data_IF_191812358268
#
_entry.id   IF_191812358268
#
_cell.length_a   1.000
_cell.length_b   1.000
_cell.length_c   1.000
_cell.angle_alpha   90.00
_cell.angle_beta   90.00
_cell.angle_gamma   90.00
#
_symmetry.space_group_name_H-M   'P 1'
#
loop_
_entity.id
_entity.type
_entity.pdbx_description
1 polymer ?
#
# COMPACT_ATOMS: atom_id res chain seq x y z
N UNK A 1 31.95 -78.08 -15.96
CA UNK A 1 32.11 -79.56 -14.85
C UNK A 1 31.80 -78.13 -13.82
N UNK A 2 30.79 -78.88 -12.87
CA UNK A 2 30.38 -78.71 -11.59
C UNK A 2 30.11 -77.09 -10.96
N UNK A 3 28.86 -76.66 -10.63
CA UNK A 3 27.66 -76.04 -9.94
C UNK A 3 28.44 -76.19 -8.87
N UNK A 4 28.53 -74.60 -8.32
CA UNK A 4 28.59 -74.53 -6.64
C UNK A 4 27.81 -72.85 -6.93
N UNK A 5 26.66 -73.02 -6.34
CA UNK A 5 26.04 -71.45 -5.28
C UNK A 5 26.62 -70.98 -4.23
N UNK A 6 26.30 -70.09 -4.12
CA UNK A 6 27.04 -69.49 -2.72
C UNK A 6 26.21 -68.50 -2.45
N UNK A 7 24.72 -68.73 -1.62
CA UNK A 7 24.36 -67.40 -0.63
C UNK A 7 24.84 -66.90 0.28
N UNK A 8 24.61 -65.37 0.37
CA UNK A 8 25.26 -64.61 1.03
C UNK A 8 24.37 -63.49 1.40
N UNK A 9 24.03 -63.65 3.19
CA UNK A 9 23.63 -62.72 3.38
C UNK A 9 22.99 -61.12 3.01
N UNK A 10 22.24 -60.95 3.25
CA UNK A 10 22.08 -59.43 3.19
C UNK A 10 21.77 -58.59 4.48
N UNK A 11 23.09 -57.46 4.73
CA UNK A 11 22.94 -56.08 5.63
C UNK A 11 23.17 -55.06 5.34
N UNK A 12 22.15 -54.44 5.20
CA UNK A 12 22.06 -53.34 4.73
C UNK A 12 22.70 -52.54 6.19
N UNK A 13 24.25 -51.63 5.44
CA UNK A 13 24.63 -50.61 6.31
C UNK A 13 24.00 -49.45 5.73
N UNK A 14 23.62 -49.17 6.97
CA UNK A 14 22.94 -47.47 6.84
C UNK A 14 24.33 -46.57 6.99
N UNK A 15 24.59 -45.69 6.16
CA UNK A 15 25.94 -44.51 5.65
C UNK A 15 25.19 -43.28 5.80
N UNK A 16 25.09 -42.89 7.18
CA UNK A 16 24.69 -41.31 7.27
C UNK A 16 26.00 -40.68 6.81
N UNK A 17 25.98 -39.69 6.34
CA UNK A 17 26.57 -37.86 6.42
C UNK A 17 27.93 -38.17 5.07
N UNK A 18 28.38 -37.35 4.49
CA UNK A 18 28.27 -35.96 4.80
C UNK A 18 27.83 -34.99 3.45
N UNK A 19 26.61 -34.21 3.22
CA UNK A 19 26.79 -33.06 2.51
C UNK A 19 27.07 -31.71 2.80
N UNK A 20 28.56 -31.50 2.23
CA UNK A 20 29.30 -30.42 2.32
C UNK A 20 28.14 -29.41 1.78
N UNK A 21 28.18 -28.16 2.91
CA UNK A 21 27.33 -26.95 2.53
C UNK A 21 28.51 -26.48 1.56
N UNK A 22 28.37 -26.15 0.44
CA UNK A 22 29.16 -24.96 0.00
C UNK A 22 28.46 -23.92 -0.20
N UNK A 23 29.25 -23.00 0.63
CA UNK A 23 28.64 -21.35 0.82
C UNK A 23 28.89 -20.64 0.04
N UNK A 24 27.79 -20.50 -0.59
CA UNK A 24 27.36 -19.73 -1.76
C UNK A 24 26.63 -18.63 -0.80
N UNK A 25 27.08 -17.51 -0.59
CA UNK A 25 26.40 -16.29 0.09
C UNK A 25 25.15 -15.86 -0.95
N UNK A 26 24.26 -16.91 -0.88
CA UNK A 26 22.71 -16.20 -1.73
C UNK A 26 22.66 -15.45 -0.30
N UNK A 27 22.69 -13.94 -0.86
CA UNK A 27 22.02 -12.95 -0.01
C UNK A 27 20.85 -13.54 -0.15
N UNK A 28 20.02 -13.71 1.10
CA UNK A 28 18.98 -14.71 1.12
C UNK A 28 18.37 -12.90 1.04
N UNK A 29 17.80 -12.44 0.07
CA UNK A 29 16.95 -10.78 0.32
C UNK A 29 15.88 -11.56 1.50
N UNK A 30 16.12 -11.49 2.87
CA UNK A 30 15.24 -11.26 3.88
C UNK A 30 14.31 -10.38 3.62
N UNK A 31 12.61 -11.29 3.86
CA UNK A 31 11.59 -10.52 3.57
C UNK A 31 11.39 -9.08 4.66
N UNK A 32 11.32 -7.97 4.44
CA UNK A 32 11.13 -6.92 4.80
C UNK A 32 9.91 -6.41 4.72
N UNK A 33 9.16 -7.35 4.17
CA UNK A 33 7.69 -7.33 4.92
C UNK A 33 7.83 -7.90 6.09
N UNK A 34 6.81 -7.30 7.35
CA UNK A 34 6.93 -7.80 8.47
C UNK A 34 6.21 -9.74 7.96
N UNK A 35 6.08 -10.53 8.81
CA UNK A 35 5.73 -11.95 9.00
C UNK A 35 4.91 -12.21 8.68
N UNK A 36 3.83 -11.28 9.04
CA UNK A 36 2.42 -11.36 8.84
C UNK A 36 2.06 -10.44 7.31
N UNK A 37 3.05 -10.08 6.70
CA UNK A 37 2.63 -9.62 5.02
C UNK A 37 2.27 -8.51 5.20
N UNK A 38 2.26 -7.41 6.31
CA UNK A 38 2.46 -5.69 5.66
C UNK A 38 3.64 -5.72 5.81
N UNK A 39 3.80 -4.23 5.13
CA UNK A 39 5.14 -3.25 4.80
C UNK A 39 5.39 -2.39 6.27
N UNK A 40 6.68 -3.06 6.05
CA UNK A 40 7.62 -1.92 6.79
C UNK A 40 8.17 -0.39 6.13
N UNK A 41 8.06 0.69 6.70
CA UNK A 41 8.79 1.75 6.34
C UNK A 41 9.65 2.60 7.09
N UNK A 42 10.53 1.60 7.93
CA UNK A 42 11.87 1.98 7.79
C UNK A 42 12.74 1.69 6.32
N UNK A 43 14.15 2.61 6.40
CA UNK A 43 14.58 2.18 5.05
C UNK A 43 14.89 1.28 4.35
N UNK A 44 14.93 0.09 4.84
CA UNK A 44 14.61 -1.37 4.13
C UNK A 44 13.59 -1.58 3.69
N UNK A 45 12.25 -1.17 4.27
CA UNK A 45 11.27 -1.79 4.21
C UNK A 45 10.88 -0.76 3.03
N UNK A 46 11.24 0.62 2.67
CA UNK A 46 10.89 1.13 1.37
C UNK A 46 11.44 1.01 0.37
N UNK A 47 12.94 0.44 0.52
CA UNK A 47 13.54 -0.03 -0.79
C UNK A 47 12.77 -1.66 -1.00
N UNK A 48 12.50 -2.38 -0.66
CA UNK A 48 11.93 -3.53 -0.80
C UNK A 48 10.20 -3.02 -1.45
N UNK A 49 9.37 -1.85 -0.73
CA UNK A 49 8.11 -1.25 -1.28
C UNK A 49 8.38 -1.03 -3.13
N UNK A 50 9.68 -0.07 -3.26
CA UNK A 50 10.17 0.37 -4.47
C UNK A 50 10.61 -0.56 -5.62
N UNK A 51 11.38 -2.10 -4.99
CA UNK A 51 11.37 -3.08 -5.74
C UNK A 51 10.61 -3.79 -6.12
N UNK A 52 9.29 -4.15 -5.17
CA UNK A 52 7.99 -5.04 -5.40
C UNK A 52 7.27 -4.11 -5.92
N UNK A 53 6.92 -3.26 -6.02
CA UNK A 53 5.72 -2.33 -6.63
C UNK A 53 4.57 -2.76 -5.61
N UNK A 54 4.46 -3.07 -4.71
CA UNK A 54 3.19 -3.52 -3.62
C UNK A 54 3.57 -2.97 -2.29
N UNK A 55 2.85 -2.56 -1.34
CA UNK A 55 2.64 -2.12 -0.08
C UNK A 55 1.04 -2.42 0.16
N UNK A 56 1.33 -3.18 1.75
CA UNK A 56 0.25 -3.24 2.64
C UNK A 56 0.02 -2.61 3.49
N UNK A 57 -0.61 -2.13 4.20
CA UNK A 57 -1.03 -1.47 5.38
C UNK A 57 -2.08 -2.22 6.62
N UNK A 58 -1.64 -2.01 8.02
CA UNK A 58 -2.47 -2.62 8.62
C UNK A 58 -3.40 -1.42 9.34
N UNK A 59 -4.56 -1.14 9.24
CA UNK A 59 -5.05 -0.19 9.99
C UNK A 59 -6.40 -0.93 10.64
N UNK A 60 -6.48 -2.17 11.11
CA UNK A 60 -7.61 -3.10 11.08
C UNK A 60 -8.04 -2.30 12.47
N UNK A 61 -7.15 -2.01 13.60
CA UNK A 61 -7.44 -1.44 14.76
C UNK A 61 -8.15 0.41 14.85
N UNK A 62 -8.01 0.57 13.20
CA UNK A 62 -8.55 2.19 12.85
C UNK A 62 -7.18 2.63 12.65
N UNK A 63 -6.35 2.68 12.96
CA UNK A 63 -5.06 3.63 13.23
C UNK A 63 -3.83 2.52 12.53
N UNK A 64 -2.37 3.69 12.18
CA UNK A 64 -1.06 2.79 11.88
C UNK A 64 -0.37 3.38 12.63
N UNK A 65 0.13 2.30 13.50
CA UNK A 65 0.89 2.65 14.71
C UNK A 65 2.25 2.52 14.04
N UNK A 66 3.30 3.58 14.61
CA UNK A 66 4.47 3.51 14.09
C UNK A 66 5.34 2.35 14.00
N UNK A 67 5.02 1.73 15.29
CA UNK A 67 5.39 0.31 15.89
C UNK A 67 5.43 -1.00 14.34
N UNK A 68 3.85 -0.84 14.08
CA UNK A 68 3.52 -1.72 13.27
C UNK A 68 4.09 -1.67 11.76
N UNK A 69 5.09 -0.68 11.78
CA UNK A 69 5.45 -0.64 10.08
C UNK A 69 7.01 0.15 10.51
N UNK A 70 7.53 0.00 11.45
CA UNK A 70 9.07 -0.77 12.28
C UNK A 70 9.40 0.70 12.53
N UNK A 71 8.72 1.88 13.03
CA UNK A 71 9.74 2.71 13.13
C UNK A 71 9.33 2.97 14.93
N UNK A 72 10.44 3.40 15.82
CA UNK A 72 10.66 3.71 16.85
C UNK A 72 9.19 4.57 17.16
N UNK A 73 8.61 4.20 18.76
CA UNK A 73 7.15 5.22 19.32
C UNK A 73 7.97 6.36 19.43
N UNK A 74 7.03 7.75 19.28
CA UNK A 74 7.05 8.74 19.20
C UNK A 74 8.44 9.17 18.40
N UNK A 75 8.72 8.24 17.41
CA UNK A 75 9.83 9.19 16.67
C UNK A 75 9.18 10.18 15.18
N UNK A 76 9.58 10.94 14.84
CA UNK A 76 9.14 12.34 13.65
C UNK A 76 9.56 11.83 12.49
N UNK A 77 9.81 10.55 12.13
CA UNK A 77 9.59 10.02 10.82
C UNK A 77 8.40 10.11 10.15
N UNK A 78 8.58 10.95 8.84
CA UNK A 78 7.18 11.02 7.37
C UNK A 78 7.99 10.25 6.83
N UNK A 79 7.74 8.69 6.79
CA UNK A 79 7.96 8.25 5.06
C UNK A 79 7.61 8.47 3.99
N UNK A 80 8.34 8.84 3.06
CA UNK A 80 7.64 8.88 1.93
C UNK A 80 8.17 8.33 0.86
N UNK A 81 7.32 7.34 -0.29
CA UNK A 81 7.54 6.27 -0.75
C UNK A 81 7.19 6.68 -2.29
N UNK A 82 7.64 6.85 -3.08
CA UNK A 82 7.93 6.97 -4.49
C UNK A 82 8.24 6.25 -5.46
N UNK A 83 7.62 6.28 -6.52
CA UNK A 83 8.07 5.07 -7.53
C UNK A 83 8.43 5.95 -8.87
N UNK A 84 10.04 5.65 -9.28
CA UNK A 84 9.84 6.06 -10.53
C UNK A 84 9.64 5.43 -11.96
N UNK A 85 9.91 4.34 -11.61
CA UNK A 85 9.23 3.80 -12.74
C UNK A 85 7.93 3.25 -12.71
N UNK A 86 6.52 3.59 -13.05
CA UNK A 86 5.29 3.49 -12.96
C UNK A 86 4.74 3.14 -11.42
N UNK A 87 3.74 2.86 -11.29
CA UNK A 87 2.30 2.93 -9.75
C UNK A 87 3.09 1.52 -9.30
N UNK A 88 2.74 1.57 -8.02
CA UNK A 88 2.52 0.50 -6.72
C UNK A 88 1.25 0.39 -6.64
N UNK A 89 0.95 -0.76 -6.20
CA UNK A 89 -0.18 -1.30 -5.73
C UNK A 89 -0.37 -0.59 -3.87
N UNK A 90 -1.20 -0.16 -3.59
CA UNK A 90 -1.36 0.00 -2.28
C UNK A 90 -2.65 -0.89 -1.81
N UNK A 91 -2.79 -1.06 -0.71
CA UNK A 91 -3.86 -1.90 0.28
C UNK A 91 -3.82 -1.61 1.71
N UNK A 92 -4.42 -0.34 2.21
CA UNK A 92 -4.79 -0.19 3.41
C UNK A 92 -6.30 -0.83 4.24
N UNK A 93 -5.70 -1.92 4.91
CA UNK A 93 -6.83 -2.76 5.67
C UNK A 93 -7.52 -2.23 6.33
N UNK A 94 -8.32 -0.93 6.57
CA UNK A 94 -9.07 -0.77 7.66
C UNK A 94 -10.13 -2.12 8.24
N UNK A 95 -10.85 -1.17 9.20
CA UNK A 95 -11.88 -2.13 10.79
C UNK A 95 -12.44 -2.75 9.78
N UNK A 96 -13.19 -1.94 8.21
CA UNK A 96 -14.87 -2.51 8.24
C UNK A 96 -14.18 -2.88 6.21
N UNK A 97 -13.04 -2.70 5.46
CA UNK A 97 -12.86 -2.31 4.54
C UNK A 97 -11.70 -2.63 3.82
N UNK A 98 -10.90 -2.66 3.09
CA UNK A 98 -9.92 -2.21 2.52
C UNK A 98 -9.93 -0.94 1.70
N UNK A 99 -9.09 0.01 1.57
CA UNK A 99 -8.86 1.16 0.71
C UNK A 99 -7.55 0.68 -0.06
N UNK A 100 -8.12 0.70 -1.49
CA UNK A 100 -7.42 0.03 -2.34
C UNK A 100 -7.11 0.78 -3.83
N UNK A 101 -5.78 1.07 -4.21
CA UNK A 101 -5.31 1.72 -5.09
C UNK A 101 -3.97 1.35 -5.81
N UNK A 102 -4.25 2.53 -7.42
CA UNK A 102 -2.76 2.13 -7.96
C UNK A 102 -2.29 3.78 -8.03
N UNK A 103 -1.06 3.90 -6.95
CA UNK A 103 -0.47 5.26 -7.16
C UNK A 103 1.35 5.22 -7.30
N UNK A 104 1.72 5.96 -7.88
CA UNK A 104 3.32 6.44 -7.26
C UNK A 104 4.25 6.63 -6.32
N UNK A 105 3.01 7.27 -5.56
CA UNK A 105 3.60 8.02 -4.47
C UNK A 105 2.29 8.36 -2.77
N UNK A 106 2.69 7.18 -1.59
CA UNK A 106 2.98 7.32 -0.66
C UNK A 106 3.21 8.05 0.24
N UNK A 107 2.81 8.96 1.12
CA UNK A 107 3.38 9.50 2.10
C UNK A 107 2.89 9.36 3.40
N UNK A 108 3.26 9.11 4.40
CA UNK A 108 2.50 9.16 5.90
C UNK A 108 2.74 11.10 6.60
N UNK A 109 2.36 10.85 7.12
CA UNK A 109 2.24 12.21 8.16
C UNK A 109 2.71 12.02 9.39
N UNK A 110 4.04 11.72 10.06
CA UNK A 110 4.77 11.41 11.02
C UNK A 110 5.26 12.84 11.73
N UNK A 111 5.16 14.07 11.52
CA UNK A 111 5.55 15.16 11.58
C UNK A 111 5.17 15.15 13.13
N UNK A 112 4.70 14.45 14.08
CA UNK A 112 4.20 14.26 15.44
C UNK A 112 5.08 13.26 15.86
N UNK A 113 5.29 13.53 17.92
CA UNK A 113 5.71 12.68 18.56
C UNK A 113 4.54 11.53 19.17
N UNK A 114 3.47 11.28 18.16
CA UNK A 114 2.62 10.33 18.79
C UNK A 114 3.55 9.20 18.63
N UNK A 115 2.06 7.47 18.76
CA UNK A 115 2.66 6.63 18.70
C UNK A 115 1.77 5.66 17.26
N UNK A 116 1.29 6.98 16.78
CA UNK A 116 0.31 6.59 15.46
C UNK A 116 0.67 7.51 14.94
N UNK A 117 0.44 7.20 13.15
CA UNK A 117 0.18 8.75 12.13
C UNK A 117 -0.53 9.04 12.29
N UNK A 118 -1.11 9.99 11.87
CA UNK A 118 -2.30 11.02 11.83
C UNK A 118 -3.36 10.96 10.48
N UNK A 119 -2.25 10.57 9.52
CA UNK A 119 -2.95 10.34 8.13
C UNK A 119 -1.96 9.51 7.26
N UNK A 120 -2.31 8.53 6.18
CA UNK A 120 -1.65 8.56 5.69
C UNK A 120 -2.39 8.87 4.08
N UNK A 121 -1.48 9.12 3.26
CA UNK A 121 -1.27 10.37 1.89
C UNK A 121 -1.19 9.14 0.53
N UNK A 122 -1.94 9.27 -0.34
CA UNK A 122 -1.47 8.66 -2.45
C UNK A 122 -2.66 9.51 -2.85
N UNK A 123 -1.61 9.42 -3.94
CA UNK A 123 -1.95 10.01 -5.49
C UNK A 123 -2.51 9.33 -6.25
N UNK A 124 -3.74 9.74 -6.96
CA UNK A 124 -4.17 9.43 -7.81
C UNK A 124 -3.90 10.12 -9.26
N UNK A 125 -3.81 9.28 -10.74
CA UNK A 125 -3.34 10.09 -11.91
C UNK A 125 -4.68 9.94 -12.96
N UNK A 126 -4.96 10.59 -13.16
CA UNK A 126 -5.61 10.67 -14.83
C UNK A 126 -5.29 12.04 -16.04
N UNK A 127 -4.98 11.02 -16.82
CA UNK A 127 -4.56 11.46 -18.35
C UNK A 127 -5.66 11.69 -19.05
N UNK A 128 -6.58 11.31 -18.81
CA UNK A 128 -8.33 12.35 -19.08
C UNK A 128 -8.97 12.55 -18.20
N UNK A 129 -10.06 13.45 -18.89
CA UNK A 129 -11.24 14.26 -18.02
C UNK A 129 -11.89 12.98 -17.52
N UNK A 130 -12.03 11.98 -18.70
CA UNK A 130 -13.17 10.65 -18.39
C UNK A 130 -12.62 10.09 -17.38
N UNK A 131 -11.56 9.36 -17.33
CA UNK A 131 -10.74 8.70 -16.08
C UNK A 131 -10.41 9.64 -15.66
N UNK A 132 -10.33 10.54 -15.14
CA UNK A 132 -10.63 11.53 -13.72
C UNK A 132 -11.69 11.61 -13.10
N UNK A 133 -12.91 11.64 -13.82
CA UNK A 133 -13.77 11.51 -13.47
C UNK A 133 -14.69 9.98 -12.90
N UNK A 134 -13.93 9.18 -13.67
CA UNK A 134 -14.54 8.36 -13.66
C UNK A 134 -13.89 7.45 -11.96
N UNK A 135 -12.18 7.87 -11.62
CA UNK A 135 -11.56 7.72 -10.16
C UNK A 135 -12.33 8.25 -9.15
N UNK A 136 -12.86 9.94 -9.17
CA UNK A 136 -14.05 10.28 -8.21
C UNK A 136 -14.96 9.19 -8.05
N UNK A 137 -15.59 8.62 -8.99
CA UNK A 137 -17.14 8.17 -9.18
C UNK A 137 -16.70 7.00 -8.39
N UNK A 138 -15.62 6.13 -8.51
CA UNK A 138 -14.84 5.03 -7.94
C UNK A 138 -15.07 5.13 -6.40
N UNK A 139 -14.20 6.45 -6.03
CA UNK A 139 -14.24 6.96 -4.52
C UNK A 139 -15.76 6.65 -3.77
N UNK A 140 -16.52 7.09 -4.61
CA UNK A 140 -17.87 7.51 -3.62
C UNK A 140 -18.24 5.97 -3.49
N UNK A 141 -19.01 5.38 -4.67
CA UNK A 141 -18.87 4.06 -4.90
C UNK A 141 -17.96 3.07 -3.38
N UNK A 142 -16.77 2.72 -3.52
CA UNK A 142 -15.80 2.64 -2.80
C UNK A 142 -15.98 2.34 -1.21
N UNK A 143 -15.76 4.24 -1.32
CA UNK A 143 -15.57 4.38 0.15
C UNK A 143 -16.95 5.31 1.20
N UNK A 144 -18.15 5.62 0.14
CA UNK A 144 -19.16 6.17 0.52
C UNK A 144 -19.18 7.61 0.78
N UNK A 145 -18.28 8.15 -0.39
CA UNK A 145 -18.09 10.07 -0.17
C UNK A 145 -19.39 10.22 -0.67
N UNK A 146 -19.99 11.45 -0.57
CA UNK A 146 -21.04 11.94 -0.59
C UNK A 146 -21.46 12.26 -2.46
N UNK A 147 -22.33 11.51 -2.84
CA UNK A 147 -22.25 11.52 -4.37
C UNK A 147 -22.68 12.95 -4.96
N UNK A 148 -23.92 13.43 -4.30
CA UNK A 148 -24.36 15.04 -4.67
C UNK A 148 -23.05 15.65 -5.31
N UNK A 149 -22.62 16.08 -3.78
CA UNK A 149 -20.84 17.07 -3.79
C UNK A 149 -20.38 16.48 -5.08
N UNK A 150 -19.84 15.12 -5.20
CA UNK A 150 -18.61 14.78 -6.07
C UNK A 150 -19.32 14.85 -7.59
N UNK A 151 -20.85 14.29 -8.31
CA UNK A 151 -21.28 15.02 -9.10
C UNK A 151 -21.55 16.67 -9.58
N UNK A 152 -22.12 17.28 -8.54
CA UNK A 152 -21.80 18.73 -9.14
C UNK A 152 -20.28 19.34 -9.29
N UNK A 153 -19.43 18.69 -8.85
CA UNK A 153 -18.22 19.50 -8.80
C UNK A 153 -17.51 18.72 -10.42
N UNK A 154 -17.88 17.29 -10.90
CA UNK A 154 -17.51 16.49 -11.89
C UNK A 154 -18.33 17.79 -13.11
N UNK A 155 -19.66 18.01 -13.00
CA UNK A 155 -20.41 19.32 -13.65
C UNK A 155 -19.79 20.40 -13.72
N UNK A 156 -19.72 21.12 -12.47
CA UNK A 156 -18.53 22.10 -12.42
C UNK A 156 -17.29 22.18 -13.88
N UNK A 157 -16.40 21.28 -13.69
CA UNK A 157 -15.40 21.22 -14.43
C UNK A 157 -15.68 20.81 -16.14
N UNK A 158 -16.81 19.71 -15.82
CA UNK A 158 -17.04 19.54 -17.22
C UNK A 158 -17.65 21.02 -17.80
N UNK A 159 -18.25 21.63 -17.42
CA UNK A 159 -18.94 22.76 -18.13
C UNK A 159 -17.82 23.98 -18.41
N UNK A 160 -16.52 23.77 -17.83
CA UNK A 160 -15.67 24.75 -17.82
C UNK A 160 -14.27 23.97 -17.94
N UNK A 161 -13.80 23.46 -18.76
CA UNK A 161 -12.53 22.50 -18.84
C UNK A 161 -11.93 22.59 -18.62
N UNK A 162 -11.38 24.06 -19.43
CA UNK A 162 -10.12 24.35 -19.35
C UNK A 162 -9.76 25.52 -18.39
N UNK A 163 -10.40 25.25 -17.24
CA UNK A 163 -10.01 26.08 -16.06
C UNK A 163 -9.60 25.09 -14.67
N UNK A 164 -8.93 25.65 -14.17
CA UNK A 164 -8.51 24.83 -12.99
C UNK A 164 -9.00 25.39 -11.55
N UNK A 165 -9.84 24.24 -11.07
CA UNK A 165 -10.69 24.22 -9.90
C UNK A 165 -10.14 23.38 -8.83
N UNK A 166 -9.83 23.06 -7.42
CA UNK A 166 -9.78 22.16 -6.75
C UNK A 166 -10.94 22.40 -5.54
N UNK A 167 -11.03 21.36 -4.74
CA UNK A 167 -12.47 20.87 -4.07
C UNK A 167 -11.84 19.74 -2.82
N UNK A 168 -11.99 19.98 -1.89
CA UNK A 168 -12.02 18.40 -0.81
C UNK A 168 -13.39 18.06 -0.72
N UNK A 169 -13.74 16.88 -1.12
CA UNK A 169 -14.85 16.07 -1.00
C UNK A 169 -15.70 15.85 0.73
N UNK A 170 -16.84 16.26 1.05
CA UNK A 170 -16.85 15.27 2.43
C UNK A 170 -16.07 14.15 1.92
N UNK A 171 -15.77 13.59 3.57
CA UNK A 171 -15.06 12.05 3.29
C UNK A 171 -16.36 10.87 3.79
N UNK A 172 -15.68 10.07 2.83
CA UNK A 172 -16.33 8.73 3.17
C UNK A 172 -16.42 8.07 4.21
N UNK A 173 -16.65 6.93 4.75
CA UNK A 173 -16.32 6.30 6.36
C UNK A 173 -16.65 4.76 5.92
N UNK A 174 -16.63 4.11 4.72
CA UNK A 174 -17.22 2.79 4.62
C UNK A 174 -16.45 1.60 5.08
N UNK A 175 -15.16 2.01 5.04
CA UNK A 175 -14.05 1.24 5.40
C UNK A 175 -13.91 1.30 6.26
N UNK A 176 -14.39 1.98 7.75
CA UNK A 176 -13.85 1.91 9.08
C UNK A 176 -13.00 3.19 8.95
N UNK A 177 -12.69 3.74 7.80
CA UNK A 177 -11.71 4.61 8.17
C UNK A 177 -12.05 5.54 7.42
N UNK A 178 -11.68 7.00 7.94
CA UNK A 178 -11.86 8.41 6.90
C UNK A 178 -11.26 8.30 5.76
N UNK A 179 -11.47 8.57 4.18
CA UNK A 179 -11.10 8.75 3.46
C UNK A 179 -12.04 9.95 2.63
N UNK A 180 -10.66 10.86 2.58
CA UNK A 180 -10.86 11.98 1.60
C UNK A 180 -10.27 12.25 0.39
N UNK A 181 -10.94 12.65 -0.38
CA UNK A 181 -10.28 13.02 -1.67
C UNK A 181 -10.79 14.54 -1.98
N UNK A 182 -9.14 14.81 -2.09
CA UNK A 182 -8.81 16.52 -2.46
C UNK A 182 -8.46 16.50 -3.72
N UNK A 183 -9.13 16.77 -4.70
CA UNK A 183 -9.67 16.76 -6.24
C UNK A 183 -9.18 18.38 -6.70
N UNK A 184 -7.92 17.89 -7.44
CA UNK A 184 -7.20 19.06 -8.06
C UNK A 184 -6.94 18.98 -9.39
N UNK A 185 -7.74 19.91 -10.50
CA UNK A 185 -7.95 19.95 -11.71
C UNK A 185 -7.32 21.39 -12.16
N UNK A 186 -6.50 21.06 -13.49
CA UNK A 186 -6.09 22.30 -14.35
C UNK A 186 -6.03 21.91 -15.57
N UNK A 187 -7.06 22.38 -16.59
CA UNK A 187 -7.64 22.08 -17.54
C UNK A 187 -5.96 22.31 -18.56
N UNK A 188 -5.49 23.10 -17.87
CA UNK A 188 -4.14 23.19 -19.12
C UNK A 188 -3.27 22.14 -18.53
N UNK A 189 -3.23 21.07 -18.07
CA UNK A 189 -2.46 19.72 -17.66
C UNK A 189 -2.89 19.08 -18.57
N UNK A 190 -1.94 18.16 -18.59
CA UNK A 190 -1.83 16.24 -19.70
C UNK A 190 -2.51 15.22 -18.40
N UNK A 191 -2.03 16.26 -16.76
CA UNK A 191 -2.34 14.93 -15.84
C UNK A 191 -3.09 15.40 -15.21
N UNK A 192 -3.74 14.63 -14.48
CA UNK A 192 -4.91 15.45 -13.40
C UNK A 192 -4.95 14.88 -11.86
N UNK A 193 -4.71 15.23 -11.06
CA UNK A 193 -4.50 14.35 -9.63
C UNK A 193 -5.64 14.72 -8.50
N UNK A 194 -5.47 13.35 -8.08
CA UNK A 194 -6.64 13.58 -6.57
C UNK A 194 -5.58 12.65 -5.57
N UNK A 195 -5.62 13.87 -4.89
CA UNK A 195 -5.01 13.73 -3.25
C UNK A 195 -6.35 13.20 -2.08
N UNK A 196 -5.80 11.82 -1.80
CA UNK A 196 -6.36 10.61 -1.55
C UNK A 196 -5.83 10.78 -0.18
N UNK A 197 -6.69 10.96 0.86
CA UNK A 197 -6.59 10.90 2.72
C UNK A 197 -6.96 10.26 3.33
N UNK A 198 -6.31 9.27 3.91
CA UNK A 198 -6.46 8.37 5.23
C UNK A 198 -6.76 8.42 6.29
N UNK A 199 -7.52 8.37 6.95
CA UNK A 199 -7.32 9.23 8.69
C UNK A 199 -8.21 7.80 9.22
N UNK A 200 -7.86 7.99 10.33
CA UNK A 200 -8.58 7.10 11.94
C UNK A 200 -9.89 7.88 12.42
N UNK A 201 -10.95 6.83 12.11
CA UNK A 201 -12.40 7.94 12.51
C UNK A 201 -12.11 8.85 13.54
N UNK A 202 -12.76 9.83 13.30
CA UNK A 202 -12.56 10.28 14.75
C UNK A 202 -13.30 9.84 16.11
N UNK A 203 -12.49 9.82 16.90
CA UNK A 203 -13.32 9.11 18.91
C UNK A 203 -14.79 9.78 18.90
N UNK A 204 -15.97 9.39 18.65
CA UNK A 204 -17.26 10.00 18.98
C UNK A 204 -18.18 10.13 18.00
N UNK A 205 -18.22 9.53 16.81
CA UNK A 205 -18.61 9.77 15.65
C UNK A 205 -19.97 8.17 15.70
#
# INVERSE_FOLDING_TARGET
>A
MKRLALVVLAVPLFLTGCVVPYGGDDSVTTPTAAADGYARLDKAGIEQIKASKAVRLNMSSGRLTKESVGLEDGSSQAPDVQTRDGEMTLDIQGPAGTVSARTDRLRLNGLNTRSDFTEVTYFLTARTLEDYKALIREGVDRYGIDSGSAEGWIESISSRPGKESDFALTPGTSTGLQVTYDLRYDGSKDVQVIIVHVDPVPAGS
#
